data_IF_385011506631
#
_entry.id   IF_385011506631
#
_cell.length_a   1.000
_cell.length_b   1.000
_cell.length_c   1.000
_cell.angle_alpha   90.00
_cell.angle_beta   90.00
_cell.angle_gamma   90.00
#
_symmetry.space_group_name_H-M   'P 1'
#
loop_
_entity.id
_entity.type
_entity.pdbx_description
1 polymer ?
2 non-polymer ?
3 water ?
#
# COMPACT_ATOMS: atom_id res chain seq x y z
N UNK A 1 -13.96 -20.10 2.81
CA UNK A 1 -14.98 -20.73 1.99
C UNK A 1 -14.47 -20.95 0.58
N UNK A 2 -15.30 -21.57 -0.27
CA UNK A 2 -14.88 -21.85 -1.65
C UNK A 2 -14.84 -20.59 -2.49
N UNK A 3 -15.63 -19.59 -2.10
CA UNK A 3 -15.73 -18.33 -2.85
C UNK A 3 -14.92 -17.20 -2.23
N UNK A 4 -14.09 -17.48 -1.22
CA UNK A 4 -13.46 -16.41 -0.45
C UNK A 4 -12.40 -15.67 -1.27
N UNK A 5 -12.50 -14.35 -1.25
CA UNK A 5 -11.57 -13.45 -1.90
C UNK A 5 -10.85 -12.69 -0.80
N UNK A 6 -9.65 -13.14 -0.45
CA UNK A 6 -8.84 -12.48 0.56
C UNK A 6 -7.99 -11.42 -0.13
N UNK A 7 -8.08 -10.19 0.37
CA UNK A 7 -7.34 -9.08 -0.22
C UNK A 7 -5.86 -9.42 -0.35
N UNK A 8 -5.27 -9.09 -1.50
CA UNK A 8 -3.86 -9.30 -1.77
C UNK A 8 -3.26 -7.97 -2.17
N UNK A 9 -2.43 -7.39 -1.31
CA UNK A 9 -1.86 -6.09 -1.59
C UNK A 9 -0.80 -6.17 -2.67
N UNK A 10 -0.66 -5.09 -3.43
CA UNK A 10 0.34 -5.06 -4.48
C UNK A 10 1.74 -5.09 -3.86
N UNK A 11 2.75 -5.45 -4.65
CA UNK A 11 4.08 -5.58 -4.08
C UNK A 11 5.11 -4.97 -5.03
N UNK A 12 6.38 -5.17 -4.68
CA UNK A 12 7.52 -4.51 -5.32
C UNK A 12 8.62 -5.52 -5.57
N UNK A 13 9.28 -5.40 -6.71
CA UNK A 13 10.30 -6.34 -7.14
C UNK A 13 11.62 -5.66 -7.46
N UNK A 14 11.69 -4.35 -7.28
CA UNK A 14 12.92 -3.57 -7.41
C UNK A 14 13.18 -2.89 -6.08
N UNK A 15 14.32 -3.19 -5.47
CA UNK A 15 14.58 -2.75 -4.11
C UNK A 15 15.92 -2.06 -4.01
N UNK A 16 15.94 -0.97 -3.26
CA UNK A 16 17.16 -0.23 -2.98
C UNK A 16 17.56 -0.45 -1.53
N UNK A 17 18.82 -0.80 -1.32
CA UNK A 17 19.38 -1.09 0.00
C UNK A 17 20.51 -0.11 0.24
N UNK A 18 20.37 0.78 1.21
CA UNK A 18 21.51 1.61 1.54
C UNK A 18 22.29 1.03 2.73
N UNK A 19 23.54 1.48 2.83
CA UNK A 19 24.48 0.99 3.82
C UNK A 19 25.12 2.15 4.56
N UNK A 20 25.61 1.85 5.76
CA UNK A 20 26.25 2.82 6.64
C UNK A 20 27.74 2.54 6.64
N UNK A 21 28.51 3.41 6.00
CA UNK A 21 29.96 3.35 6.04
C UNK A 21 30.55 4.47 6.90
N UNK A 22 29.71 5.19 7.65
CA UNK A 22 30.18 6.41 8.29
C UNK A 22 30.98 6.16 9.56
N UNK A 23 30.85 4.99 10.18
CA UNK A 23 31.57 4.69 11.42
C UNK A 23 32.89 3.99 11.20
N UNK A 24 33.19 3.58 9.96
CA UNK A 24 34.45 2.92 9.67
C UNK A 24 35.61 3.75 10.18
N UNK A 25 36.54 3.06 10.83
CA UNK A 25 37.79 3.70 11.24
C UNK A 25 38.42 4.43 10.06
N UNK A 26 38.74 3.70 9.01
CA UNK A 26 39.29 4.24 7.78
C UNK A 26 38.21 4.25 6.71
N UNK A 27 37.98 5.39 6.04
CA UNK A 27 36.89 5.44 5.06
C UNK A 27 37.13 4.47 3.91
N UNK A 28 36.07 3.76 3.52
CA UNK A 28 36.15 2.84 2.40
C UNK A 28 36.25 3.60 1.08
N UNK A 29 37.03 3.05 0.15
CA UNK A 29 37.09 3.60 -1.19
C UNK A 29 35.78 3.29 -1.92
N UNK A 30 35.49 3.99 -3.03
CA UNK A 30 34.28 3.66 -3.78
C UNK A 30 34.21 2.21 -4.23
N UNK A 31 35.34 1.63 -4.66
CA UNK A 31 35.31 0.23 -5.08
C UNK A 31 35.17 -0.70 -3.89
N UNK A 32 35.74 -0.34 -2.74
CA UNK A 32 35.49 -1.08 -1.50
C UNK A 32 34.03 -1.00 -1.11
N UNK A 33 33.37 0.14 -1.35
CA UNK A 33 31.96 0.22 -1.06
C UNK A 33 31.17 -0.71 -1.97
N UNK A 34 31.54 -0.80 -3.25
CA UNK A 34 30.80 -1.64 -4.18
C UNK A 34 31.02 -3.11 -3.83
N UNK A 35 32.25 -3.46 -3.46
CA UNK A 35 32.50 -4.82 -2.99
C UNK A 35 31.58 -5.17 -1.83
N UNK A 36 31.32 -4.23 -0.92
CA UNK A 36 30.46 -4.52 0.21
C UNK A 36 28.99 -4.65 -0.21
N UNK A 37 28.55 -3.90 -1.22
CA UNK A 37 27.21 -4.10 -1.75
C UNK A 37 27.04 -5.52 -2.28
N UNK A 38 28.02 -5.98 -3.04
CA UNK A 38 27.98 -7.35 -3.58
C UNK A 38 27.91 -8.38 -2.46
N UNK A 39 28.71 -8.22 -1.41
CA UNK A 39 28.71 -9.21 -0.34
C UNK A 39 27.42 -9.16 0.46
N UNK A 40 26.89 -7.96 0.71
CA UNK A 40 25.63 -7.84 1.44
C UNK A 40 24.45 -8.37 0.62
N UNK A 41 24.43 -8.05 -0.68
CA UNK A 41 23.39 -8.62 -1.55
C UNK A 41 23.39 -10.13 -1.49
N UNK A 42 24.58 -10.75 -1.55
CA UNK A 42 24.65 -12.21 -1.50
C UNK A 42 24.26 -12.73 -0.12
N UNK A 43 24.68 -12.04 0.95
CA UNK A 43 24.32 -12.46 2.30
C UNK A 43 22.81 -12.38 2.51
N UNK A 44 22.19 -11.27 2.08
CA UNK A 44 20.76 -11.11 2.28
C UNK A 44 19.92 -12.04 1.42
N UNK A 45 20.29 -12.22 0.17
CA UNK A 45 19.54 -13.13 -0.68
C UNK A 45 19.93 -14.58 -0.47
N UNK A 46 21.02 -14.85 0.24
CA UNK A 46 21.44 -16.22 0.46
C UNK A 46 21.83 -16.94 -0.81
N UNK A 47 22.54 -16.27 -1.72
CA UNK A 47 23.01 -16.86 -2.96
C UNK A 47 24.50 -16.57 -3.10
N UNK A 48 25.11 -17.21 -4.09
CA UNK A 48 26.50 -16.94 -4.44
C UNK A 48 26.68 -15.45 -4.75
N UNK A 49 27.94 -15.01 -4.71
CA UNK A 49 28.21 -13.63 -5.06
C UNK A 49 28.02 -13.43 -6.55
N UNK A 50 28.33 -14.45 -7.36
CA UNK A 50 28.09 -14.35 -8.80
C UNK A 50 26.60 -14.26 -9.10
N UNK A 51 25.78 -15.03 -8.38
CA UNK A 51 24.34 -14.93 -8.51
C UNK A 51 23.83 -13.57 -8.07
N UNK A 52 24.36 -13.06 -6.94
CA UNK A 52 23.95 -11.75 -6.45
C UNK A 52 24.26 -10.65 -7.45
N UNK A 53 25.39 -10.76 -8.16
CA UNK A 53 25.77 -9.74 -9.13
C UNK A 53 24.78 -9.66 -10.28
N UNK A 54 24.19 -10.79 -10.68
CA UNK A 54 23.21 -10.73 -11.75
C UNK A 54 21.86 -10.19 -11.30
N UNK A 55 21.60 -10.16 -9.99
CA UNK A 55 20.39 -9.55 -9.49
C UNK A 55 20.51 -8.03 -9.39
N UNK A 56 21.72 -7.52 -9.19
CA UNK A 56 21.91 -6.07 -9.04
C UNK A 56 21.88 -5.38 -10.40
N UNK A 57 21.30 -4.17 -10.43
CA UNK A 57 21.26 -3.41 -11.66
C UNK A 57 21.74 -1.96 -11.54
N UNK A 58 21.95 -1.47 -10.33
CA UNK A 58 22.47 -0.12 -10.17
C UNK A 58 23.04 0.02 -8.77
N UNK A 59 23.84 1.05 -8.57
CA UNK A 59 24.35 1.39 -7.25
C UNK A 59 24.95 2.78 -7.33
N UNK A 60 25.25 3.34 -6.16
CA UNK A 60 25.93 4.60 -6.08
C UNK A 60 26.86 4.56 -4.88
N UNK A 61 27.97 5.28 -4.97
CA UNK A 61 28.71 5.63 -3.77
C UNK A 61 28.77 7.13 -3.55
N UNK A 62 28.08 7.92 -4.36
CA UNK A 62 28.22 9.37 -4.31
C UNK A 62 26.91 10.02 -3.87
N UNK A 63 25.96 10.14 -4.81
CA UNK A 63 24.62 10.64 -4.52
C UNK A 63 24.01 9.97 -3.29
N UNK A 64 24.15 8.65 -3.22
CA UNK A 64 23.83 7.85 -2.03
C UNK A 64 24.83 6.71 -1.99
N UNK A 65 24.77 5.93 -0.92
CA UNK A 65 25.64 4.76 -0.76
C UNK A 65 24.75 3.54 -0.58
N UNK A 66 24.44 2.89 -1.70
CA UNK A 66 23.57 1.73 -1.69
C UNK A 66 23.56 1.09 -3.06
N UNK A 67 22.78 0.01 -3.18
CA UNK A 67 22.64 -0.73 -4.42
C UNK A 67 21.18 -1.04 -4.65
N UNK A 68 20.87 -1.43 -5.89
CA UNK A 68 19.52 -1.77 -6.32
C UNK A 68 19.53 -3.12 -7.01
N UNK A 69 18.56 -3.96 -6.67
CA UNK A 69 18.54 -5.33 -7.16
C UNK A 69 17.10 -5.79 -7.31
N UNK A 70 16.88 -6.69 -8.28
CA UNK A 70 15.63 -7.43 -8.41
C UNK A 70 15.51 -8.42 -7.26
N UNK A 71 14.41 -8.35 -6.52
CA UNK A 71 14.14 -9.32 -5.48
C UNK A 71 12.68 -9.17 -5.11
N UNK A 72 12.13 -10.22 -4.53
CA UNK A 72 10.77 -10.11 -4.07
C UNK A 72 10.72 -9.31 -2.77
N UNK A 73 9.52 -8.83 -2.44
CA UNK A 73 9.32 -8.17 -1.16
C UNK A 73 9.67 -9.10 -0.01
N UNK A 74 9.33 -10.40 -0.13
CA UNK A 74 9.72 -11.35 0.92
C UNK A 74 11.23 -11.45 1.04
N UNK A 75 11.95 -11.39 -0.09
CA UNK A 75 13.41 -11.43 -0.04
C UNK A 75 13.98 -10.17 0.61
N UNK A 76 13.35 -9.02 0.35
CA UNK A 76 13.84 -7.77 0.91
C UNK A 76 13.83 -7.79 2.44
N UNK A 77 12.87 -8.51 3.04
CA UNK A 77 12.79 -8.58 4.50
C UNK A 77 14.00 -9.30 5.11
N UNK A 78 14.70 -10.11 4.32
CA UNK A 78 15.86 -10.83 4.82
C UNK A 78 17.04 -9.91 5.11
N UNK A 79 17.00 -8.69 4.61
CA UNK A 79 18.09 -7.74 4.82
C UNK A 79 17.98 -6.98 6.13
N UNK A 80 16.85 -7.07 6.83
CA UNK A 80 16.67 -6.32 8.06
C UNK A 80 17.64 -6.75 9.15
N UNK A 81 18.16 -7.98 9.07
CA UNK A 81 19.04 -8.54 10.09
C UNK A 81 20.52 -8.31 9.80
N UNK A 82 20.85 -7.70 8.70
CA UNK A 82 22.23 -7.62 8.25
C UNK A 82 22.97 -6.41 8.81
N UNK A 83 24.27 -6.57 9.07
CA UNK A 83 25.08 -5.44 9.55
C UNK A 83 25.24 -4.36 8.49
N UNK A 84 25.20 -3.11 8.95
CA UNK A 84 25.48 -1.95 8.12
C UNK A 84 24.35 -1.49 7.24
N UNK A 85 23.21 -2.17 7.24
CA UNK A 85 22.10 -1.85 6.36
C UNK A 85 21.30 -0.70 6.95
N UNK A 86 20.98 0.30 6.13
CA UNK A 86 20.13 1.41 6.58
C UNK A 86 18.74 1.27 6.00
N UNK A 87 18.52 1.77 4.80
CA UNK A 87 17.19 1.75 4.20
C UNK A 87 17.03 0.52 3.32
N UNK A 88 15.88 -0.14 3.47
CA UNK A 88 15.41 -1.17 2.53
C UNK A 88 14.12 -0.64 1.97
N UNK A 89 14.11 -0.33 0.69
CA UNK A 89 12.99 0.44 0.13
C UNK A 89 12.79 0.05 -1.32
N UNK A 90 11.54 0.07 -1.81
CA UNK A 90 11.31 -0.09 -3.25
C UNK A 90 12.03 0.99 -4.06
N UNK A 91 12.69 0.55 -5.13
CA UNK A 91 13.27 1.48 -6.06
C UNK A 91 12.17 2.12 -6.90
N UNK A 92 12.38 3.40 -7.26
CA UNK A 92 11.48 4.16 -8.11
C UNK A 92 12.27 4.91 -9.16
N UNK A 93 11.61 5.18 -10.30
CA UNK A 93 12.27 5.84 -11.42
C UNK A 93 12.72 7.26 -11.06
N UNK A 94 13.96 7.62 -11.45
CA UNK A 94 14.30 9.04 -11.49
C UNK A 94 13.78 9.68 -12.77
N UNK A 95 13.48 8.86 -13.77
CA UNK A 95 12.85 9.30 -15.01
C UNK A 95 11.66 8.40 -15.27
N UNK A 96 10.48 8.73 -14.72
CA UNK A 96 9.32 7.85 -14.94
C UNK A 96 8.93 7.71 -16.39
N UNK A 97 9.03 8.79 -17.17
CA UNK A 97 8.63 8.74 -18.57
C UNK A 97 9.45 7.72 -19.35
N UNK A 98 10.75 7.65 -19.08
CA UNK A 98 11.66 6.75 -19.79
C UNK A 98 11.90 5.45 -19.05
N UNK A 99 11.29 5.28 -17.86
CA UNK A 99 11.35 4.04 -17.09
C UNK A 99 12.77 3.68 -16.68
N UNK A 100 13.51 4.69 -16.23
CA UNK A 100 14.91 4.55 -15.82
C UNK A 100 15.03 4.76 -14.32
N UNK A 101 15.63 3.79 -13.64
CA UNK A 101 16.06 3.95 -12.26
C UNK A 101 17.35 4.77 -12.21
N UNK A 102 17.65 5.30 -11.03
CA UNK A 102 18.81 6.14 -10.86
C UNK A 102 20.05 5.37 -10.42
N UNK A 103 21.12 6.13 -10.17
CA UNK A 103 22.39 5.57 -9.77
C UNK A 103 23.25 5.25 -10.96
N UNK A 104 24.43 4.69 -10.68
CA UNK A 104 25.29 4.21 -11.75
C UNK A 104 24.78 2.86 -12.20
N UNK A 105 24.97 2.58 -13.48
CA UNK A 105 24.58 1.26 -13.98
C UNK A 105 25.52 0.19 -13.43
N UNK A 106 24.92 -0.93 -13.00
CA UNK A 106 25.66 -2.12 -12.59
C UNK A 106 25.14 -3.28 -13.43
N UNK A 107 25.99 -3.84 -14.28
CA UNK A 107 25.56 -4.90 -15.17
C UNK A 107 26.66 -5.95 -15.26
N UNK A 108 26.35 -7.18 -14.87
CA UNK A 108 27.27 -8.30 -15.03
C UNK A 108 28.54 -8.10 -14.20
N UNK A 109 28.41 -7.39 -13.09
CA UNK A 109 29.55 -7.11 -12.23
C UNK A 109 30.38 -5.90 -12.62
N UNK A 110 29.94 -5.13 -13.61
CA UNK A 110 30.69 -4.00 -14.17
C UNK A 110 29.93 -2.71 -13.89
N UNK A 111 30.62 -1.68 -13.40
CA UNK A 111 29.98 -0.40 -13.08
C UNK A 111 30.13 0.55 -14.25
N UNK A 112 29.04 1.21 -14.63
CA UNK A 112 29.06 2.32 -15.59
C UNK A 112 28.59 3.57 -14.86
N UNK A 113 29.50 4.53 -14.67
CA UNK A 113 29.14 5.78 -14.03
C UNK A 113 28.22 6.59 -14.92
N UNK A 114 27.24 7.24 -14.30
CA UNK A 114 26.28 8.05 -15.00
C UNK A 114 26.17 9.39 -14.29
N UNK A 115 26.21 10.51 -15.03
CA UNK A 115 26.10 11.86 -14.44
C UNK A 115 24.72 12.17 -13.83
N UNK B 1 -22.42 6.70 -5.51
CA UNK B 1 -23.68 6.68 -4.81
C UNK B 1 -23.53 7.07 -3.34
N UNK B 2 -24.66 7.15 -2.63
CA UNK B 2 -24.62 7.52 -1.22
C UNK B 2 -23.96 6.46 -0.36
N UNK B 3 -23.78 5.25 -0.89
CA UNK B 3 -23.20 4.14 -0.15
C UNK B 3 -21.85 3.72 -0.69
N UNK B 4 -21.30 4.43 -1.66
CA UNK B 4 -20.08 3.97 -2.32
C UNK B 4 -18.90 4.03 -1.37
N UNK B 5 -18.14 2.94 -1.32
CA UNK B 5 -16.94 2.83 -0.49
C UNK B 5 -15.79 2.49 -1.43
N UNK B 6 -14.98 3.50 -1.72
CA UNK B 6 -13.86 3.37 -2.64
C UNK B 6 -12.63 2.98 -1.84
N UNK B 7 -11.99 1.89 -2.24
CA UNK B 7 -10.80 1.43 -1.54
C UNK B 7 -9.77 2.54 -1.47
N UNK B 8 -9.58 3.05 -0.25
CA UNK B 8 -8.50 3.98 0.06
C UNK B 8 -7.33 3.14 0.55
N UNK B 9 -6.24 3.08 -0.23
CA UNK B 9 -5.00 2.62 0.34
C UNK B 9 -4.66 3.43 1.57
N UNK B 10 -3.78 2.91 2.40
CA UNK B 10 -3.42 3.68 3.57
C UNK B 10 -2.48 4.83 3.16
N UNK B 11 -2.59 5.94 3.86
CA UNK B 11 -1.79 7.12 3.53
C UNK B 11 -0.65 7.28 4.52
N UNK B 12 0.37 8.00 4.09
CA UNK B 12 1.57 8.21 4.88
C UNK B 12 1.69 9.68 5.25
N UNK B 13 2.01 9.94 6.53
CA UNK B 13 2.19 11.29 7.02
C UNK B 13 3.54 11.53 7.65
N UNK B 14 4.43 10.54 7.62
CA UNK B 14 5.81 10.70 8.06
C UNK B 14 6.69 10.42 6.87
N UNK B 15 7.51 11.39 6.48
CA UNK B 15 8.27 11.30 5.24
C UNK B 15 9.75 11.55 5.50
N UNK B 16 10.58 10.72 4.89
CA UNK B 16 12.03 10.90 4.87
C UNK B 16 12.46 11.49 3.54
N UNK B 17 13.28 12.54 3.60
CA UNK B 17 13.82 13.21 2.43
C UNK B 17 15.33 13.24 2.58
N UNK B 18 16.05 12.60 1.67
CA UNK B 18 17.50 12.66 1.74
C UNK B 18 18.03 13.66 0.71
N UNK B 19 19.29 14.04 0.92
CA UNK B 19 19.93 15.13 0.20
C UNK B 19 21.27 14.66 -0.34
N UNK B 20 21.71 15.32 -1.41
CA UNK B 20 22.98 15.03 -2.04
C UNK B 20 23.94 16.18 -1.74
N UNK B 21 24.91 15.91 -0.86
CA UNK B 21 26.02 16.82 -0.56
C UNK B 21 27.33 16.34 -1.16
N UNK B 22 27.31 15.38 -2.08
CA UNK B 22 28.54 14.77 -2.56
C UNK B 22 29.30 15.64 -3.56
N UNK B 23 28.65 16.64 -4.16
CA UNK B 23 29.31 17.42 -5.22
C UNK B 23 30.23 18.51 -4.69
N UNK B 24 30.02 18.98 -3.46
CA UNK B 24 30.72 20.16 -2.97
C UNK B 24 32.21 19.85 -2.76
N UNK B 25 33.05 20.76 -3.26
CA UNK B 25 34.50 20.61 -3.17
C UNK B 25 34.94 20.51 -1.72
N UNK B 26 34.47 21.42 -0.89
CA UNK B 26 34.62 21.32 0.55
C UNK B 26 33.33 20.82 1.14
N UNK B 27 33.31 19.62 1.74
CA UNK B 27 32.04 19.08 2.25
C UNK B 27 31.45 19.97 3.34
N UNK B 28 30.12 19.96 3.42
CA UNK B 28 29.41 20.73 4.45
C UNK B 28 29.64 20.13 5.82
N UNK B 29 29.73 21.00 6.83
CA UNK B 29 29.75 20.58 8.22
C UNK B 29 28.40 19.97 8.61
N UNK B 30 28.33 19.23 9.73
CA UNK B 30 27.02 18.73 10.17
C UNK B 30 26.00 19.83 10.37
N UNK B 31 26.41 20.97 10.95
CA UNK B 31 25.49 22.07 11.19
C UNK B 31 25.03 22.71 9.89
N UNK B 32 25.90 22.78 8.90
CA UNK B 32 25.49 23.27 7.59
C UNK B 32 24.52 22.31 6.91
N UNK B 33 24.69 21.01 7.09
CA UNK B 33 23.75 20.09 6.48
C UNK B 33 22.39 20.18 7.16
N UNK B 34 22.38 20.32 8.49
CA UNK B 34 21.11 20.47 9.20
C UNK B 34 20.40 21.75 8.79
N UNK B 35 21.14 22.84 8.65
CA UNK B 35 20.54 24.09 8.18
C UNK B 35 19.99 23.93 6.77
N UNK B 36 20.67 23.15 5.92
CA UNK B 36 20.13 22.89 4.59
C UNK B 36 18.84 22.07 4.65
N UNK B 37 18.73 21.15 5.62
CA UNK B 37 17.48 20.41 5.79
C UNK B 37 16.33 21.34 6.09
N UNK B 38 16.54 22.27 7.03
CA UNK B 38 15.49 23.22 7.38
C UNK B 38 15.08 24.09 6.20
N UNK B 39 16.06 24.51 5.38
CA UNK B 39 15.74 25.37 4.25
C UNK B 39 14.99 24.61 3.17
N UNK B 40 15.41 23.38 2.90
CA UNK B 40 14.69 22.53 1.95
C UNK B 40 13.27 22.24 2.41
N UNK B 41 13.10 21.89 3.69
CA UNK B 41 11.77 21.63 4.23
C UNK B 41 10.84 22.83 4.06
N UNK B 42 11.30 24.03 4.42
CA UNK B 42 10.48 25.23 4.26
C UNK B 42 10.15 25.48 2.80
N UNK B 43 11.13 25.36 1.92
CA UNK B 43 10.90 25.63 0.52
C UNK B 43 9.97 24.60 -0.09
N UNK B 44 10.11 23.33 0.29
CA UNK B 44 9.28 22.29 -0.27
C UNK B 44 7.86 22.35 0.24
N UNK B 45 7.68 22.63 1.53
CA UNK B 45 6.35 22.79 2.07
C UNK B 45 5.76 24.15 1.76
N UNK B 46 6.55 25.09 1.27
CA UNK B 46 6.05 26.44 1.00
C UNK B 46 5.67 27.19 2.26
N UNK B 47 6.47 27.06 3.32
CA UNK B 47 6.18 27.68 4.60
C UNK B 47 7.45 28.37 5.10
N UNK B 48 7.30 29.11 6.21
CA UNK B 48 8.46 29.76 6.81
C UNK B 48 9.38 28.73 7.44
N UNK B 49 10.63 29.13 7.67
CA UNK B 49 11.60 28.23 8.30
C UNK B 49 11.12 27.81 9.68
N UNK B 50 10.62 28.76 10.48
CA UNK B 50 10.15 28.40 11.82
C UNK B 50 9.02 27.36 11.74
N UNK B 51 8.08 27.55 10.81
CA UNK B 51 7.01 26.58 10.64
C UNK B 51 7.56 25.23 10.19
N UNK B 52 8.58 25.25 9.33
CA UNK B 52 9.14 24.00 8.85
C UNK B 52 9.87 23.26 9.95
N UNK B 53 10.59 24.00 10.81
CA UNK B 53 11.30 23.35 11.91
C UNK B 53 10.33 22.67 12.87
N UNK B 54 9.11 23.21 12.99
CA UNK B 54 8.08 22.57 13.80
C UNK B 54 7.63 21.23 13.20
N UNK B 55 7.66 21.09 11.87
CA UNK B 55 7.22 19.86 11.23
C UNK B 55 8.27 18.75 11.30
N UNK B 56 9.54 19.10 11.47
CA UNK B 56 10.63 18.13 11.48
C UNK B 56 10.74 17.45 12.84
N UNK B 57 11.05 16.14 12.82
CA UNK B 57 11.19 15.38 14.05
C UNK B 57 12.46 14.55 14.14
N UNK B 58 13.19 14.35 13.04
CA UNK B 58 14.43 13.59 13.11
C UNK B 58 15.28 13.94 11.90
N UNK B 59 16.58 13.67 12.03
CA UNK B 59 17.49 13.84 10.90
C UNK B 59 18.79 13.12 11.21
N UNK B 60 19.67 13.09 10.20
CA UNK B 60 21.00 12.49 10.32
C UNK B 60 21.95 13.24 9.39
N UNK B 61 23.21 13.37 9.81
CA UNK B 61 24.28 13.74 8.89
C UNK B 61 25.32 12.63 8.77
N UNK B 62 25.11 11.50 9.43
CA UNK B 62 26.14 10.47 9.54
C UNK B 62 25.68 9.16 8.91
N UNK B 63 24.81 8.42 9.60
CA UNK B 63 24.26 7.18 9.07
C UNK B 63 23.66 7.37 7.69
N UNK B 64 22.95 8.47 7.49
CA UNK B 64 22.45 8.93 6.21
C UNK B 64 22.48 10.45 6.28
N UNK B 65 22.21 11.12 5.16
CA UNK B 65 22.16 12.58 5.12
C UNK B 65 20.76 13.00 4.69
N UNK B 66 19.88 13.18 5.69
CA UNK B 66 18.50 13.54 5.40
C UNK B 66 17.76 13.92 6.66
N UNK B 67 16.50 14.30 6.47
CA UNK B 67 15.61 14.70 7.55
C UNK B 67 14.24 14.04 7.36
N UNK B 68 13.47 13.98 8.44
CA UNK B 68 12.15 13.38 8.44
C UNK B 68 11.16 14.36 9.07
N UNK B 69 9.98 14.51 8.45
CA UNK B 69 9.03 15.52 8.87
C UNK B 69 7.62 15.00 8.68
N UNK B 70 6.69 15.60 9.43
CA UNK B 70 5.26 15.39 9.23
C UNK B 70 4.84 16.16 7.99
N UNK B 71 4.16 15.47 7.07
CA UNK B 71 3.65 16.07 5.86
C UNK B 71 2.82 15.02 5.14
N UNK B 72 1.88 15.48 4.34
CA UNK B 72 1.05 14.57 3.58
C UNK B 72 1.80 14.08 2.34
N UNK B 73 1.26 13.03 1.72
CA UNK B 73 1.84 12.56 0.46
C UNK B 73 1.78 13.63 -0.61
N UNK B 74 0.74 14.46 -0.61
CA UNK B 74 0.66 15.51 -1.61
C UNK B 74 1.73 16.57 -1.40
N UNK B 75 2.07 16.85 -0.13
CA UNK B 75 3.12 17.82 0.16
C UNK B 75 4.51 17.27 -0.18
N UNK B 76 4.75 15.99 0.07
CA UNK B 76 6.08 15.44 -0.19
C UNK B 76 6.37 15.38 -1.68
N UNK B 77 5.33 15.27 -2.49
CA UNK B 77 5.50 15.23 -3.94
C UNK B 77 6.15 16.50 -4.46
N UNK B 78 5.93 17.63 -3.76
CA UNK B 78 6.48 18.92 -4.18
C UNK B 78 7.99 19.00 -4.04
N UNK B 79 8.61 18.21 -3.16
CA UNK B 79 10.06 18.19 -3.04
C UNK B 79 10.75 17.57 -4.25
N UNK B 80 10.01 16.87 -5.13
CA UNK B 80 10.61 16.25 -6.31
C UNK B 80 11.23 17.29 -7.24
N UNK B 81 10.81 18.54 -7.11
CA UNK B 81 11.26 19.60 -7.99
C UNK B 81 12.31 20.48 -7.32
N UNK B 82 12.86 20.06 -6.15
CA UNK B 82 13.85 20.92 -5.50
C UNK B 82 15.26 20.40 -5.76
N UNK B 83 16.26 21.29 -5.73
CA UNK B 83 17.63 20.84 -6.01
C UNK B 83 18.23 20.04 -4.87
N UNK B 84 19.02 19.02 -5.23
CA UNK B 84 19.76 18.23 -4.28
C UNK B 84 18.97 17.18 -3.54
N UNK B 85 17.66 17.07 -3.79
CA UNK B 85 16.85 16.05 -3.14
C UNK B 85 17.12 14.71 -3.82
N UNK B 86 17.36 13.69 -3.01
CA UNK B 86 17.51 12.33 -3.51
C UNK B 86 16.23 11.55 -3.19
N UNK B 87 16.20 10.85 -2.06
CA UNK B 87 15.02 10.04 -1.76
C UNK B 87 13.90 10.85 -1.14
N UNK B 88 12.68 10.54 -1.56
CA UNK B 88 11.45 10.95 -0.92
C UNK B 88 10.66 9.68 -0.66
N UNK B 89 10.52 9.31 0.61
CA UNK B 89 9.84 8.05 0.93
C UNK B 89 9.16 8.15 2.28
N UNK B 90 8.13 7.34 2.51
CA UNK B 90 7.54 7.28 3.85
C UNK B 90 8.52 6.71 4.86
N UNK B 91 8.60 7.37 6.02
CA UNK B 91 9.44 6.91 7.12
C UNK B 91 8.86 5.66 7.75
N UNK B 92 9.75 4.81 8.30
CA UNK B 92 9.34 3.61 9.03
C UNK B 92 10.13 3.50 10.32
N UNK B 93 9.55 2.78 11.29
CA UNK B 93 10.18 2.63 12.58
C UNK B 93 11.45 1.80 12.47
N UNK B 94 12.51 2.23 13.16
CA UNK B 94 13.64 1.33 13.40
C UNK B 94 13.26 0.30 14.45
N UNK B 95 12.48 0.70 15.45
CA UNK B 95 11.99 -0.20 16.49
C UNK B 95 10.46 -0.23 16.43
N UNK B 96 9.88 -1.22 15.75
CA UNK B 96 8.41 -1.25 15.62
C UNK B 96 7.68 -1.46 16.94
N UNK B 97 8.33 -2.04 17.94
CA UNK B 97 7.66 -2.25 19.22
C UNK B 97 7.44 -0.93 19.95
N UNK B 98 8.39 0.00 19.85
CA UNK B 98 8.32 1.26 20.58
C UNK B 98 7.83 2.41 19.74
N UNK B 99 7.58 2.17 18.45
CA UNK B 99 7.09 3.19 17.51
C UNK B 99 8.05 4.39 17.46
N UNK B 100 9.33 4.10 17.29
CA UNK B 100 10.36 5.13 17.21
C UNK B 100 11.02 5.13 15.83
N UNK B 101 11.13 6.32 15.26
CA UNK B 101 11.86 6.48 14.01
C UNK B 101 13.35 6.60 14.28
N UNK B 102 14.13 6.35 13.24
CA UNK B 102 15.57 6.41 13.33
C UNK B 102 16.11 7.81 13.10
N UNK B 103 17.44 7.90 13.12
CA UNK B 103 18.09 9.19 13.04
C UNK B 103 18.15 9.85 14.40
N UNK B 104 18.83 11.00 14.42
CA UNK B 104 18.90 11.80 15.63
C UNK B 104 17.57 12.51 15.85
N UNK B 105 17.24 12.77 17.11
CA UNK B 105 16.00 13.49 17.39
C UNK B 105 16.20 14.97 17.03
N UNK B 106 15.21 15.54 16.37
CA UNK B 106 15.19 16.96 16.02
C UNK B 106 13.98 17.58 16.70
N UNK B 107 14.22 18.60 17.54
CA UNK B 107 13.15 19.35 18.19
C UNK B 107 13.43 20.82 17.99
N UNK B 108 12.97 21.38 16.87
CA UNK B 108 13.00 22.83 16.65
C UNK B 108 14.41 23.40 16.78
N UNK B 109 15.36 22.74 16.13
CA UNK B 109 16.73 23.19 16.12
C UNK B 109 17.62 22.52 17.14
N UNK B 110 17.07 21.70 18.04
CA UNK B 110 17.84 20.96 19.03
C UNK B 110 17.97 19.52 18.55
N UNK B 111 19.20 19.04 18.45
CA UNK B 111 19.48 17.69 17.97
C UNK B 111 19.99 16.86 19.14
N UNK B 112 19.34 15.71 19.37
CA UNK B 112 19.77 14.75 20.38
C UNK B 112 20.25 13.50 19.65
N UNK B 113 21.54 13.22 19.76
CA UNK B 113 22.10 12.09 19.06
C UNK B 113 21.65 10.81 19.74
N UNK B 114 21.15 9.86 18.93
CA UNK B 114 20.69 8.57 19.39
C UNK B 114 21.45 7.49 18.66
N UNK B 115 22.13 6.57 19.37
CA UNK B 115 22.87 5.50 18.69
C UNK B 115 21.97 4.35 18.26
N UNK C 1 15.05 17.63 -8.10
CA UNK C 1 16.38 17.47 -8.63
C UNK C 1 16.39 16.48 -9.78
N UNK C 2 17.49 16.43 -10.53
CA UNK C 2 17.62 15.45 -11.60
C UNK C 2 17.89 14.05 -11.08
N UNK C 3 18.21 13.90 -9.79
CA UNK C 3 18.46 12.59 -9.21
C UNK C 3 17.46 12.28 -8.10
N UNK C 4 16.34 13.00 -8.06
CA UNK C 4 15.32 12.74 -7.07
C UNK C 4 14.61 11.43 -7.36
N UNK C 5 14.50 10.59 -6.34
CA UNK C 5 13.76 9.35 -6.39
C UNK C 5 12.50 9.50 -5.54
N UNK C 6 11.41 9.90 -6.17
CA UNK C 6 10.13 10.00 -5.49
C UNK C 6 9.53 8.62 -5.37
N UNK C 7 9.11 8.25 -4.16
CA UNK C 7 8.47 6.96 -3.95
C UNK C 7 7.24 6.82 -4.84
N UNK C 8 7.18 5.71 -5.57
CA UNK C 8 6.05 5.37 -6.42
C UNK C 8 5.40 4.14 -5.80
N UNK C 9 4.28 4.34 -5.11
CA UNK C 9 3.56 3.20 -4.56
C UNK C 9 3.06 2.28 -5.65
N UNK C 10 2.94 1.00 -5.30
CA UNK C 10 2.43 0.02 -6.26
C UNK C 10 0.93 0.22 -6.48
N UNK C 11 0.44 -0.26 -7.60
CA UNK C 11 -0.96 -0.05 -7.92
C UNK C 11 -1.63 -1.35 -8.35
N UNK C 12 -2.90 -1.21 -8.72
CA UNK C 12 -3.81 -2.30 -9.06
C UNK C 12 -4.44 -2.02 -10.41
N UNK C 13 -4.52 -3.04 -11.25
CA UNK C 13 -5.12 -2.91 -12.58
C UNK C 13 -6.29 -3.86 -12.80
N UNK C 14 -6.71 -4.58 -11.77
CA UNK C 14 -7.93 -5.38 -11.79
C UNK C 14 -8.83 -4.89 -10.67
N UNK C 15 -10.04 -4.49 -11.00
CA UNK C 15 -10.93 -3.89 -10.01
C UNK C 15 -12.28 -4.59 -9.94
N UNK C 16 -12.76 -4.79 -8.72
CA UNK C 16 -14.08 -5.34 -8.46
C UNK C 16 -14.99 -4.21 -8.02
N UNK C 17 -16.18 -4.14 -8.62
CA UNK C 17 -17.18 -3.11 -8.35
C UNK C 17 -18.49 -3.81 -8.06
N UNK C 18 -19.02 -3.62 -6.86
CA UNK C 18 -20.32 -4.18 -6.51
C UNK C 18 -21.42 -3.14 -6.56
N UNK C 19 -22.66 -3.64 -6.66
CA UNK C 19 -23.85 -2.83 -6.89
C UNK C 19 -24.90 -3.15 -5.84
N UNK C 20 -25.71 -2.14 -5.54
CA UNK C 20 -26.87 -2.27 -4.68
C UNK C 20 -28.13 -2.25 -5.53
N UNK C 21 -28.89 -3.35 -5.50
CA UNK C 21 -30.20 -3.46 -6.12
C UNK C 21 -31.30 -3.64 -5.09
N UNK C 22 -31.00 -3.42 -3.80
CA UNK C 22 -31.97 -3.70 -2.76
C UNK C 22 -33.12 -2.70 -2.78
N UNK C 23 -32.82 -1.43 -3.08
CA UNK C 23 -33.85 -0.39 -2.95
C UNK C 23 -34.88 -0.44 -4.08
N UNK C 24 -34.60 -1.14 -5.16
CA UNK C 24 -35.44 -1.03 -6.36
C UNK C 24 -36.79 -1.71 -6.17
N UNK C 25 -37.77 -1.17 -6.90
CA UNK C 25 -39.16 -1.60 -6.90
C UNK C 25 -39.33 -3.09 -7.15
N UNK C 26 -38.94 -3.51 -8.35
CA UNK C 26 -39.04 -4.90 -8.77
C UNK C 26 -37.64 -5.48 -8.84
N UNK C 27 -37.37 -6.60 -8.17
CA UNK C 27 -36.01 -7.17 -8.23
C UNK C 27 -35.61 -7.48 -9.66
N UNK C 28 -34.36 -7.17 -10.00
CA UNK C 28 -33.88 -7.35 -11.35
C UNK C 28 -33.56 -8.82 -11.63
N UNK C 29 -33.86 -9.28 -12.85
CA UNK C 29 -33.43 -10.59 -13.29
C UNK C 29 -31.89 -10.64 -13.37
N UNK C 30 -31.30 -11.84 -13.45
CA UNK C 30 -29.84 -11.89 -13.60
C UNK C 30 -29.35 -11.15 -14.84
N UNK C 31 -30.06 -11.29 -15.97
CA UNK C 31 -29.65 -10.61 -17.20
C UNK C 31 -29.77 -9.10 -17.08
N UNK C 32 -30.76 -8.63 -16.32
CA UNK C 32 -30.90 -7.21 -16.04
C UNK C 32 -29.78 -6.71 -15.14
N UNK C 33 -29.42 -7.50 -14.12
CA UNK C 33 -28.28 -7.13 -13.29
C UNK C 33 -27.01 -7.03 -14.12
N UNK C 34 -26.81 -7.97 -15.05
CA UNK C 34 -25.61 -7.94 -15.89
C UNK C 34 -25.66 -6.73 -16.81
N UNK C 35 -26.85 -6.38 -17.32
CA UNK C 35 -26.96 -5.19 -18.14
C UNK C 35 -26.64 -3.93 -17.33
N UNK C 36 -27.07 -3.91 -16.06
CA UNK C 36 -26.70 -2.82 -15.17
C UNK C 36 -25.19 -2.73 -14.98
N UNK C 37 -24.51 -3.88 -14.88
CA UNK C 37 -23.06 -3.87 -14.75
C UNK C 37 -22.41 -3.22 -15.98
N UNK C 38 -22.93 -3.53 -17.15
CA UNK C 38 -22.35 -2.98 -18.38
C UNK C 38 -22.58 -1.47 -18.48
N UNK C 39 -23.78 -1.01 -18.14
CA UNK C 39 -24.06 0.43 -18.14
C UNK C 39 -23.20 1.16 -17.12
N UNK C 40 -23.04 0.60 -15.92
CA UNK C 40 -22.23 1.24 -14.89
C UNK C 40 -20.76 1.28 -15.30
N UNK C 41 -20.25 0.18 -15.83
CA UNK C 41 -18.85 0.13 -16.28
C UNK C 41 -18.60 1.16 -17.37
N UNK C 42 -19.51 1.26 -18.34
CA UNK C 42 -19.42 2.25 -19.40
C UNK C 42 -19.38 3.67 -18.85
N UNK C 43 -20.24 3.98 -17.88
CA UNK C 43 -20.29 5.32 -17.33
C UNK C 43 -19.03 5.66 -16.56
N UNK C 44 -18.53 4.71 -15.75
CA UNK C 44 -17.36 4.97 -14.96
C UNK C 44 -16.12 5.14 -15.81
N UNK C 45 -16.03 4.43 -16.93
CA UNK C 45 -14.91 4.57 -17.83
C UNK C 45 -15.10 5.65 -18.88
N UNK C 46 -16.30 6.24 -18.99
CA UNK C 46 -16.56 7.29 -19.96
C UNK C 46 -16.59 6.83 -21.39
N UNK C 47 -17.12 5.63 -21.62
CA UNK C 47 -17.09 5.00 -22.94
C UNK C 47 -18.46 4.40 -23.23
N UNK C 48 -18.58 3.70 -24.34
CA UNK C 48 -19.85 3.08 -24.70
C UNK C 48 -19.98 1.73 -23.99
N UNK C 49 -21.21 1.21 -23.96
CA UNK C 49 -21.42 -0.13 -23.44
C UNK C 49 -20.66 -1.15 -24.29
N UNK C 50 -20.57 -0.91 -25.60
CA UNK C 50 -19.84 -1.84 -26.45
C UNK C 50 -18.38 -1.93 -26.04
N UNK C 51 -17.75 -0.80 -25.76
CA UNK C 51 -16.35 -0.79 -25.36
C UNK C 51 -16.16 -1.32 -23.95
N UNK C 52 -17.08 -1.01 -23.04
CA UNK C 52 -16.94 -1.46 -21.66
C UNK C 52 -17.04 -2.98 -21.55
N UNK C 53 -17.89 -3.59 -22.37
CA UNK C 53 -17.99 -5.05 -22.40
C UNK C 53 -16.65 -5.72 -22.64
N UNK C 54 -15.79 -5.10 -23.45
CA UNK C 54 -14.49 -5.69 -23.74
C UNK C 54 -13.51 -5.56 -22.56
N UNK C 55 -13.78 -4.65 -21.62
CA UNK C 55 -12.91 -4.48 -20.45
C UNK C 55 -13.26 -5.41 -19.31
N UNK C 56 -14.51 -5.83 -19.22
CA UNK C 56 -14.95 -6.72 -18.16
C UNK C 56 -14.43 -8.13 -18.38
N UNK C 57 -14.10 -8.82 -17.28
CA UNK C 57 -13.64 -10.20 -17.36
C UNK C 57 -14.35 -11.15 -16.41
N UNK C 58 -15.18 -10.67 -15.49
CA UNK C 58 -15.91 -11.55 -14.59
C UNK C 58 -17.06 -10.78 -13.96
N UNK C 59 -18.05 -11.52 -13.48
CA UNK C 59 -19.12 -10.91 -12.70
C UNK C 59 -19.87 -12.01 -11.95
N UNK C 60 -20.77 -11.55 -11.07
CA UNK C 60 -21.59 -12.47 -10.31
C UNK C 60 -22.96 -11.83 -10.15
N UNK C 61 -24.00 -12.65 -10.15
CA UNK C 61 -25.31 -12.21 -9.68
C UNK C 61 -25.78 -13.04 -8.51
N UNK C 62 -24.94 -13.94 -8.00
CA UNK C 62 -25.33 -14.82 -6.89
C UNK C 62 -24.43 -14.63 -5.66
N UNK C 63 -23.24 -15.23 -5.71
CA UNK C 63 -22.25 -15.12 -4.64
C UNK C 63 -22.10 -13.68 -4.15
N UNK C 64 -21.97 -12.75 -5.09
CA UNK C 64 -22.01 -11.32 -4.86
C UNK C 64 -22.72 -10.72 -6.05
N UNK C 65 -23.05 -9.43 -5.97
CA UNK C 65 -23.63 -8.72 -7.10
C UNK C 65 -22.64 -7.66 -7.54
N UNK C 66 -21.76 -8.00 -8.48
CA UNK C 66 -20.79 -7.05 -8.97
C UNK C 66 -20.13 -7.55 -10.23
N UNK C 67 -19.22 -6.74 -10.76
CA UNK C 67 -18.46 -7.09 -11.94
C UNK C 67 -16.99 -6.73 -11.71
N UNK C 68 -16.14 -7.29 -12.56
CA UNK C 68 -14.71 -7.06 -12.48
C UNK C 68 -14.19 -6.66 -13.84
N UNK C 69 -13.35 -5.64 -13.89
CA UNK C 69 -12.83 -5.12 -15.14
C UNK C 69 -11.38 -4.70 -14.97
N UNK C 70 -10.66 -4.69 -16.08
CA UNK C 70 -9.31 -4.17 -16.10
C UNK C 70 -9.36 -2.64 -16.25
N UNK C 71 -8.70 -1.94 -15.33
CA UNK C 71 -8.73 -0.48 -15.27
C UNK C 71 -7.66 0.00 -14.29
N UNK C 72 -7.26 1.24 -14.44
CA UNK C 72 -6.28 1.80 -13.51
C UNK C 72 -6.97 2.32 -12.25
N UNK C 73 -6.15 2.67 -11.25
CA UNK C 73 -6.65 3.32 -10.05
C UNK C 73 -7.36 4.63 -10.36
N UNK C 74 -6.81 5.42 -11.28
CA UNK C 74 -7.42 6.72 -11.61
C UNK C 74 -8.76 6.52 -12.27
N UNK C 75 -8.91 5.44 -13.03
CA UNK C 75 -10.19 5.07 -13.62
C UNK C 75 -11.16 4.54 -12.57
N UNK C 76 -10.68 3.75 -11.61
CA UNK C 76 -11.59 3.20 -10.62
C UNK C 76 -12.19 4.31 -9.76
N UNK C 77 -11.45 5.40 -9.61
CA UNK C 77 -11.89 6.52 -8.79
C UNK C 77 -13.12 7.19 -9.38
N UNK C 78 -13.28 7.15 -10.71
CA UNK C 78 -14.40 7.78 -11.38
C UNK C 78 -15.72 7.04 -11.20
N UNK C 79 -15.72 5.88 -10.57
CA UNK C 79 -16.93 5.16 -10.22
C UNK C 79 -17.53 5.63 -8.90
N UNK C 80 -16.86 6.54 -8.19
CA UNK C 80 -17.24 6.79 -6.80
C UNK C 80 -18.54 7.57 -6.66
N UNK C 81 -18.96 8.30 -7.70
CA UNK C 81 -20.21 9.05 -7.62
C UNK C 81 -21.32 8.47 -8.50
N UNK C 82 -21.18 7.18 -8.93
CA UNK C 82 -22.16 6.55 -9.80
C UNK C 82 -23.31 5.95 -8.98
N UNK C 83 -24.52 5.92 -9.52
CA UNK C 83 -25.68 5.43 -8.75
C UNK C 83 -25.63 3.92 -8.52
N UNK C 84 -25.88 3.52 -7.29
CA UNK C 84 -25.97 2.12 -6.95
C UNK C 84 -24.65 1.41 -6.77
N UNK C 85 -23.52 2.08 -6.95
CA UNK C 85 -22.22 1.48 -6.69
C UNK C 85 -22.02 1.36 -5.18
N UNK C 86 -21.49 0.22 -4.74
CA UNK C 86 -21.18 0.05 -3.32
C UNK C 86 -19.66 0.02 -3.18
N UNK C 87 -19.07 -1.16 -3.31
CA UNK C 87 -17.63 -1.27 -3.11
C UNK C 87 -16.87 -1.13 -4.41
N UNK C 88 -15.78 -0.38 -4.35
CA UNK C 88 -14.80 -0.30 -5.42
C UNK C 88 -13.49 -0.76 -4.81
N UNK C 89 -13.04 -1.95 -5.18
CA UNK C 89 -11.90 -2.56 -4.53
C UNK C 89 -11.06 -3.29 -5.56
N UNK C 90 -9.75 -3.42 -5.30
CA UNK C 90 -8.94 -4.26 -6.18
C UNK C 90 -9.39 -5.71 -6.10
N UNK C 91 -9.46 -6.35 -7.26
CA UNK C 91 -9.80 -7.76 -7.33
C UNK C 91 -8.60 -8.60 -6.85
N UNK C 92 -8.88 -9.70 -6.16
CA UNK C 92 -7.84 -10.63 -5.75
C UNK C 92 -8.22 -12.06 -6.13
N UNK C 93 -7.22 -12.92 -6.24
CA UNK C 93 -7.45 -14.29 -6.69
C UNK C 93 -8.23 -15.10 -5.66
N UNK C 94 -9.23 -15.86 -6.13
CA UNK C 94 -9.81 -16.87 -5.24
C UNK C 94 -8.89 -18.07 -5.13
N UNK C 95 -8.11 -18.36 -6.17
CA UNK C 95 -7.11 -19.43 -6.18
C UNK C 95 -5.77 -18.77 -6.51
N UNK C 96 -5.00 -18.36 -5.50
CA UNK C 96 -3.78 -17.58 -5.79
C UNK C 96 -2.73 -18.33 -6.57
N UNK C 97 -2.50 -19.61 -6.26
CA UNK C 97 -1.44 -20.33 -6.95
C UNK C 97 -1.75 -20.51 -8.44
N UNK C 98 -3.04 -20.60 -8.80
CA UNK C 98 -3.47 -20.72 -10.18
C UNK C 98 -3.82 -19.39 -10.83
N UNK C 99 -3.76 -18.27 -10.08
CA UNK C 99 -3.98 -16.93 -10.63
C UNK C 99 -5.36 -16.76 -11.25
N UNK C 100 -6.39 -17.31 -10.59
CA UNK C 100 -7.77 -17.20 -11.07
C UNK C 100 -8.57 -16.26 -10.18
N UNK C 101 -9.21 -15.27 -10.79
CA UNK C 101 -10.18 -14.46 -10.09
C UNK C 101 -11.50 -15.22 -9.94
N UNK C 102 -12.32 -14.76 -8.99
CA UNK C 102 -13.59 -15.40 -8.71
C UNK C 102 -14.71 -14.87 -9.56
N UNK C 103 -15.91 -15.38 -9.28
CA UNK C 103 -17.09 -15.02 -10.07
C UNK C 103 -17.20 -15.85 -11.33
N UNK C 104 -18.25 -15.60 -12.09
CA UNK C 104 -18.44 -16.19 -13.40
C UNK C 104 -17.57 -15.48 -14.42
N UNK C 105 -17.03 -16.24 -15.38
CA UNK C 105 -16.22 -15.65 -16.43
C UNK C 105 -17.09 -14.86 -17.40
N UNK C 106 -16.59 -13.69 -17.82
CA UNK C 106 -17.33 -12.78 -18.70
C UNK C 106 -16.44 -12.40 -19.88
N UNK C 107 -16.87 -12.77 -21.09
CA UNK C 107 -16.14 -12.42 -22.30
C UNK C 107 -17.11 -11.82 -23.29
N UNK C 108 -17.12 -10.48 -23.33
CA UNK C 108 -17.93 -9.70 -24.28
C UNK C 108 -19.41 -10.04 -24.18
N UNK C 109 -19.89 -10.23 -22.96
CA UNK C 109 -21.29 -10.52 -22.73
C UNK C 109 -21.63 -12.00 -22.60
N UNK C 110 -20.75 -12.89 -23.03
CA UNK C 110 -20.96 -14.33 -22.89
C UNK C 110 -20.39 -14.76 -21.54
N UNK C 111 -21.25 -15.23 -20.65
CA UNK C 111 -20.87 -15.58 -19.29
C UNK C 111 -20.76 -17.11 -19.18
N UNK C 112 -19.71 -17.59 -18.54
CA UNK C 112 -19.55 -19.00 -18.26
C UNK C 112 -19.72 -19.21 -16.76
N UNK C 113 -20.79 -19.91 -16.38
CA UNK C 113 -21.02 -20.27 -14.99
C UNK C 113 -19.85 -21.09 -14.46
N UNK C 114 -19.05 -20.51 -13.57
CA UNK C 114 -17.95 -21.26 -12.98
C UNK C 114 -18.49 -22.11 -11.85
N UNK C 115 -18.41 -23.45 -11.93
CA UNK C 115 -19.06 -24.37 -11.00
C UNK C 115 -18.63 -24.17 -9.55
N UNK D 1 20.27 -4.65 10.74
CA UNK D 1 21.17 -3.84 11.53
C UNK D 1 20.44 -2.98 12.54
N UNK D 2 21.21 -2.30 13.41
CA UNK D 2 20.59 -1.52 14.49
C UNK D 2 19.77 -0.36 13.95
N UNK D 3 20.22 0.26 12.85
CA UNK D 3 19.52 1.39 12.26
C UNK D 3 18.80 1.03 10.97
N UNK D 4 18.48 -0.25 10.77
CA UNK D 4 17.76 -0.63 9.57
C UNK D 4 16.33 -0.10 9.62
N UNK D 5 15.91 0.52 8.52
CA UNK D 5 14.57 1.04 8.33
C UNK D 5 14.00 0.26 7.15
N UNK D 6 13.17 -0.74 7.44
CA UNK D 6 12.56 -1.57 6.41
C UNK D 6 11.20 -0.99 6.03
N UNK D 7 10.99 -0.72 4.74
CA UNK D 7 9.66 -0.36 4.27
C UNK D 7 8.81 -1.62 4.18
N UNK D 8 7.69 -1.64 4.90
CA UNK D 8 6.76 -2.75 4.82
C UNK D 8 5.40 -2.34 4.29
N UNK D 9 5.20 -1.05 4.01
CA UNK D 9 3.88 -0.55 3.71
C UNK D 9 3.08 -0.37 4.98
N UNK D 10 1.95 0.28 4.83
CA UNK D 10 1.17 0.60 6.01
C UNK D 10 0.22 -0.53 6.35
N UNK D 11 -0.27 -0.52 7.59
CA UNK D 11 -1.09 -1.58 8.15
C UNK D 11 -2.55 -1.17 8.14
N UNK D 12 -3.41 -2.18 8.11
CA UNK D 12 -4.85 -2.00 8.20
C UNK D 12 -5.36 -2.71 9.44
N UNK D 13 -6.18 -2.02 10.23
CA UNK D 13 -6.77 -2.58 11.42
C UNK D 13 -8.29 -2.52 11.39
N UNK D 14 -8.88 -2.14 10.26
CA UNK D 14 -10.33 -2.15 10.07
C UNK D 14 -10.62 -3.02 8.87
N UNK D 15 -11.43 -4.05 9.06
CA UNK D 15 -11.64 -5.06 8.01
C UNK D 15 -13.13 -5.29 7.77
N UNK D 16 -13.49 -5.28 6.49
CA UNK D 16 -14.81 -5.67 6.01
C UNK D 16 -14.80 -7.15 5.65
N UNK D 17 -15.83 -7.87 6.08
CA UNK D 17 -16.02 -9.28 5.75
C UNK D 17 -17.41 -9.43 5.18
N UNK D 18 -17.52 -9.83 3.92
CA UNK D 18 -18.85 -10.07 3.38
C UNK D 18 -19.19 -11.56 3.41
N UNK D 19 -20.49 -11.85 3.45
CA UNK D 19 -21.01 -13.20 3.59
C UNK D 19 -21.88 -13.56 2.39
N UNK D 20 -21.88 -14.84 2.04
CA UNK D 20 -22.76 -15.40 1.02
C UNK D 20 -23.85 -16.20 1.73
N UNK D 21 -25.08 -15.70 1.63
CA UNK D 21 -26.27 -16.42 2.07
C UNK D 21 -27.14 -16.83 0.89
N UNK D 22 -26.54 -17.01 -0.29
CA UNK D 22 -27.33 -17.27 -1.49
C UNK D 22 -27.67 -18.74 -1.68
N UNK D 23 -26.97 -19.65 -0.99
CA UNK D 23 -27.11 -21.07 -1.25
C UNK D 23 -27.98 -21.80 -0.24
N UNK D 24 -28.25 -21.23 0.93
CA UNK D 24 -29.09 -21.93 1.88
C UNK D 24 -30.53 -21.96 1.40
N UNK D 25 -31.22 -23.06 1.70
CA UNK D 25 -32.58 -23.22 1.20
C UNK D 25 -33.54 -22.29 1.91
N UNK D 26 -33.31 -22.06 3.21
CA UNK D 26 -34.20 -21.19 3.97
C UNK D 26 -33.59 -19.80 4.02
N UNK D 27 -34.12 -18.82 3.29
CA UNK D 27 -33.52 -17.48 3.28
C UNK D 27 -33.53 -16.88 4.69
N UNK D 28 -32.39 -16.32 5.07
CA UNK D 28 -32.22 -15.79 6.42
C UNK D 28 -32.93 -14.45 6.58
N UNK D 29 -33.32 -14.16 7.81
CA UNK D 29 -33.90 -12.87 8.17
C UNK D 29 -32.78 -11.88 8.48
N UNK D 30 -33.09 -10.58 8.58
CA UNK D 30 -32.05 -9.61 8.94
C UNK D 30 -31.34 -9.91 10.25
N UNK D 31 -32.10 -10.12 11.33
CA UNK D 31 -31.50 -10.43 12.62
C UNK D 31 -30.75 -11.76 12.59
N UNK D 32 -31.19 -12.70 11.74
CA UNK D 32 -30.47 -13.97 11.60
C UNK D 32 -29.13 -13.77 10.91
N UNK D 33 -29.07 -12.90 9.90
CA UNK D 33 -27.79 -12.61 9.27
C UNK D 33 -26.86 -11.90 10.25
N UNK D 34 -27.37 -10.97 11.06
CA UNK D 34 -26.50 -10.30 12.02
C UNK D 34 -25.98 -11.28 13.05
N UNK D 35 -26.82 -12.23 13.47
CA UNK D 35 -26.36 -13.27 14.38
C UNK D 35 -25.25 -14.11 13.76
N UNK D 36 -25.35 -14.37 12.46
CA UNK D 36 -24.30 -15.12 11.77
C UNK D 36 -23.01 -14.31 11.66
N UNK D 37 -23.11 -12.98 11.49
CA UNK D 37 -21.92 -12.15 11.48
C UNK D 37 -21.16 -12.25 12.79
N UNK D 38 -21.90 -12.23 13.90
CA UNK D 38 -21.29 -12.27 15.22
C UNK D 38 -20.59 -13.61 15.45
N UNK D 39 -21.22 -14.71 15.05
CA UNK D 39 -20.63 -16.03 15.22
C UNK D 39 -19.44 -16.24 14.29
N UNK D 40 -19.53 -15.70 13.07
CA UNK D 40 -18.40 -15.78 12.15
C UNK D 40 -17.22 -14.97 12.68
N UNK D 41 -17.49 -13.78 13.21
CA UNK D 41 -16.43 -12.95 13.76
C UNK D 41 -15.76 -13.63 14.95
N UNK D 42 -16.55 -14.28 15.81
CA UNK D 42 -16.01 -15.01 16.96
C UNK D 42 -15.16 -16.19 16.51
N UNK D 43 -15.70 -17.01 15.62
CA UNK D 43 -14.96 -18.16 15.13
C UNK D 43 -13.65 -17.73 14.48
N UNK D 44 -13.70 -16.73 13.60
CA UNK D 44 -12.50 -16.34 12.87
C UNK D 44 -11.40 -15.78 13.76
N UNK D 45 -11.79 -14.99 14.77
CA UNK D 45 -10.84 -14.43 15.73
C UNK D 45 -10.47 -15.39 16.86
N UNK D 46 -11.23 -16.46 17.06
CA UNK D 46 -10.97 -17.40 18.14
C UNK D 46 -11.30 -16.84 19.51
N UNK D 47 -12.39 -16.09 19.61
CA UNK D 47 -12.80 -15.45 20.84
C UNK D 47 -14.27 -15.74 21.06
N UNK D 48 -14.79 -15.30 22.22
CA UNK D 48 -16.21 -15.48 22.48
C UNK D 48 -17.04 -14.53 21.63
N UNK D 49 -18.33 -14.87 21.48
CA UNK D 49 -19.26 -14.02 20.77
C UNK D 49 -19.41 -12.67 21.47
N UNK D 50 -19.43 -12.68 22.81
CA UNK D 50 -19.50 -11.42 23.54
C UNK D 50 -18.34 -10.50 23.17
N UNK D 51 -17.13 -11.06 23.03
CA UNK D 51 -15.96 -10.28 22.68
C UNK D 51 -15.98 -9.82 21.22
N UNK D 52 -16.36 -10.72 20.32
CA UNK D 52 -16.45 -10.34 18.91
C UNK D 52 -17.41 -9.17 18.70
N UNK D 53 -18.49 -9.13 19.49
CA UNK D 53 -19.47 -8.05 19.39
C UNK D 53 -18.87 -6.71 19.79
N UNK D 54 -17.84 -6.71 20.63
CA UNK D 54 -17.12 -5.50 20.99
C UNK D 54 -16.16 -5.05 19.89
N UNK D 55 -15.66 -5.98 19.09
CA UNK D 55 -14.75 -5.62 18.01
C UNK D 55 -15.49 -5.09 16.80
N UNK D 56 -16.73 -5.53 16.60
CA UNK D 56 -17.51 -5.13 15.45
C UNK D 56 -18.00 -3.69 15.61
N UNK D 57 -18.02 -2.93 14.51
CA UNK D 57 -18.44 -1.54 14.57
C UNK D 57 -19.45 -1.15 13.50
N UNK D 58 -19.66 -1.97 12.47
CA UNK D 58 -20.67 -1.70 11.45
C UNK D 58 -21.09 -3.02 10.83
N UNK D 59 -22.23 -3.00 10.13
CA UNK D 59 -22.65 -4.15 9.34
C UNK D 59 -23.81 -3.72 8.44
N UNK D 60 -24.22 -4.63 7.57
CA UNK D 60 -25.38 -4.40 6.72
C UNK D 60 -25.99 -5.74 6.35
N UNK D 61 -27.31 -5.76 6.17
CA UNK D 61 -28.01 -6.87 5.56
C UNK D 61 -28.78 -6.42 4.32
N UNK D 62 -28.61 -5.17 3.90
CA UNK D 62 -29.39 -4.63 2.79
C UNK D 62 -28.47 -4.18 1.66
N UNK D 63 -27.86 -3.01 1.82
CA UNK D 63 -26.89 -2.53 0.85
C UNK D 63 -25.92 -3.62 0.45
N UNK D 64 -25.36 -4.31 1.45
CA UNK D 64 -24.52 -5.49 1.28
C UNK D 64 -24.86 -6.41 2.43
N UNK D 65 -24.28 -7.61 2.42
CA UNK D 65 -24.41 -8.54 3.54
C UNK D 65 -23.01 -8.82 4.06
N UNK D 66 -22.67 -8.20 5.18
CA UNK D 66 -21.31 -8.26 5.68
C UNK D 66 -21.19 -7.43 6.93
N UNK D 67 -20.00 -7.49 7.53
CA UNK D 67 -19.75 -6.80 8.79
C UNK D 67 -18.31 -6.30 8.81
N UNK D 68 -18.05 -5.36 9.73
CA UNK D 68 -16.77 -4.68 9.80
C UNK D 68 -16.28 -4.66 11.24
N UNK D 69 -15.01 -4.99 11.45
CA UNK D 69 -14.51 -5.13 12.81
C UNK D 69 -13.05 -4.70 12.84
N UNK D 70 -12.61 -4.32 14.02
CA UNK D 70 -11.21 -4.04 14.26
C UNK D 70 -10.46 -5.34 14.48
N UNK D 71 -9.41 -5.55 13.67
CA UNK D 71 -8.54 -6.73 13.72
C UNK D 71 -7.30 -6.44 12.87
N UNK D 72 -6.25 -7.23 13.11
CA UNK D 72 -5.05 -7.06 12.31
C UNK D 72 -5.16 -7.86 11.03
N UNK D 73 -4.18 -7.64 10.14
CA UNK D 73 -4.09 -8.40 8.91
C UNK D 73 -3.84 -9.89 9.18
N UNK D 74 -3.04 -10.19 10.21
CA UNK D 74 -2.80 -11.59 10.56
C UNK D 74 -4.08 -12.24 11.04
N UNK D 75 -4.91 -11.49 11.78
CA UNK D 75 -6.21 -12.01 12.22
C UNK D 75 -7.18 -12.17 11.07
N UNK D 76 -7.27 -11.18 10.17
CA UNK D 76 -8.24 -11.26 9.09
C UNK D 76 -7.92 -12.38 8.10
N UNK D 77 -6.63 -12.74 7.97
CA UNK D 77 -6.23 -13.84 7.11
C UNK D 77 -6.93 -15.14 7.48
N UNK D 78 -7.19 -15.34 8.77
CA UNK D 78 -7.79 -16.56 9.26
C UNK D 78 -9.24 -16.71 8.82
N UNK D 79 -9.89 -15.63 8.39
CA UNK D 79 -11.27 -15.76 7.92
C UNK D 79 -11.35 -16.44 6.57
N UNK D 80 -10.22 -16.61 5.87
CA UNK D 80 -10.28 -17.22 4.54
C UNK D 80 -10.76 -18.65 4.58
N UNK D 81 -10.69 -19.30 5.75
CA UNK D 81 -11.05 -20.70 5.89
C UNK D 81 -12.45 -20.89 6.45
N UNK D 82 -13.23 -19.79 6.60
CA UNK D 82 -14.54 -20.03 7.21
C UNK D 82 -15.61 -20.16 6.14
N UNK D 83 -16.66 -20.92 6.43
CA UNK D 83 -17.73 -21.09 5.44
C UNK D 83 -18.51 -19.79 5.23
N UNK D 84 -18.90 -19.56 3.97
CA UNK D 84 -19.73 -18.45 3.61
C UNK D 84 -19.04 -17.11 3.49
N UNK D 85 -17.76 -17.01 3.81
CA UNK D 85 -17.06 -15.74 3.71
C UNK D 85 -16.73 -15.47 2.24
N UNK D 86 -17.04 -14.26 1.79
CA UNK D 86 -16.75 -13.89 0.40
C UNK D 86 -15.54 -12.96 0.38
N UNK D 87 -15.75 -11.66 0.57
CA UNK D 87 -14.65 -10.70 0.54
C UNK D 87 -14.08 -10.51 1.93
N UNK D 88 -12.75 -10.51 2.03
CA UNK D 88 -12.01 -10.05 3.21
C UNK D 88 -11.13 -8.89 2.73
N UNK D 89 -11.44 -7.67 3.17
CA UNK D 89 -10.86 -6.48 2.58
C UNK D 89 -10.67 -5.44 3.65
N UNK D 90 -9.63 -4.60 3.56
CA UNK D 90 -9.56 -3.45 4.46
C UNK D 90 -10.74 -2.51 4.24
N UNK D 91 -11.38 -2.11 5.34
CA UNK D 91 -12.52 -1.21 5.28
C UNK D 91 -12.03 0.21 4.96
N UNK D 92 -12.88 0.98 4.28
CA UNK D 92 -12.59 2.36 3.91
C UNK D 92 -13.73 3.28 4.32
N UNK D 93 -13.38 4.53 4.60
CA UNK D 93 -14.37 5.53 4.98
C UNK D 93 -15.38 5.78 3.87
N UNK D 94 -16.66 5.70 4.23
CA UNK D 94 -17.69 6.23 3.34
C UNK D 94 -17.62 7.75 3.32
N UNK D 95 -17.28 8.36 4.46
CA UNK D 95 -17.21 9.81 4.62
C UNK D 95 -15.83 10.12 5.18
N UNK D 96 -14.83 10.27 4.31
CA UNK D 96 -13.44 10.46 4.79
C UNK D 96 -13.26 11.68 5.66
N UNK D 97 -13.98 12.76 5.35
CA UNK D 97 -13.84 14.00 6.11
C UNK D 97 -14.30 13.82 7.55
N UNK D 98 -15.36 13.05 7.77
CA UNK D 98 -15.83 12.77 9.13
C UNK D 98 -15.34 11.43 9.66
N UNK D 99 -14.40 10.78 8.96
CA UNK D 99 -13.83 9.52 9.40
C UNK D 99 -14.92 8.51 9.76
N UNK D 100 -15.84 8.31 8.83
CA UNK D 100 -17.01 7.46 9.03
C UNK D 100 -16.92 6.28 8.08
N UNK D 101 -17.10 5.08 8.60
CA UNK D 101 -17.25 3.90 7.77
C UNK D 101 -18.72 3.73 7.38
N UNK D 102 -18.94 3.03 6.27
CA UNK D 102 -20.28 2.80 5.77
C UNK D 102 -20.98 1.63 6.45
N UNK D 103 -22.19 1.36 5.99
CA UNK D 103 -23.04 0.36 6.61
C UNK D 103 -23.76 0.93 7.82
N UNK D 104 -24.64 0.12 8.40
CA UNK D 104 -25.29 0.52 9.64
C UNK D 104 -24.27 0.53 10.77
N UNK D 105 -24.42 1.48 11.70
CA UNK D 105 -23.59 1.47 12.89
C UNK D 105 -23.98 0.30 13.77
N UNK D 106 -22.99 -0.44 14.28
CA UNK D 106 -23.20 -1.57 15.18
C UNK D 106 -22.52 -1.24 16.49
N UNK D 107 -23.29 -1.18 17.58
CA UNK D 107 -22.72 -0.88 18.90
C UNK D 107 -23.14 -1.97 19.89
N UNK D 108 -22.28 -3.00 20.00
CA UNK D 108 -22.52 -4.19 20.82
C UNK D 108 -23.92 -4.76 20.60
N UNK D 109 -24.29 -4.93 19.34
CA UNK D 109 -25.55 -5.52 18.99
C UNK D 109 -26.67 -4.53 18.69
N UNK D 110 -26.54 -3.29 19.14
CA UNK D 110 -27.53 -2.27 18.83
C UNK D 110 -27.13 -1.60 17.52
N UNK D 111 -28.07 -1.59 16.58
CA UNK D 111 -27.80 -1.23 15.19
C UNK D 111 -28.59 0.02 14.85
N UNK D 112 -27.92 0.98 14.24
CA UNK D 112 -28.53 2.23 13.82
C UNK D 112 -28.35 2.40 12.33
N UNK D 113 -29.47 2.53 11.63
CA UNK D 113 -29.47 2.76 10.20
C UNK D 113 -28.82 4.10 9.87
N UNK D 114 -27.86 4.09 8.94
CA UNK D 114 -27.25 5.33 8.45
C UNK D 114 -28.23 6.04 7.54
N UNK D 115 -28.46 7.35 7.72
CA UNK D 115 -29.19 8.10 6.70
C UNK D 115 -28.38 8.13 5.39
X LIG E 1 7.98 -3.47 -9.54
X LIG E 1 9.12 -3.27 -8.67
X LIG E 1 7.28 -2.19 -9.72
X LIG E 1 7.10 -4.48 -8.96
X LIG E 1 8.41 -3.95 -10.86
X LIG F 1 24.64 -3.06 12.84
X LIG F 1 26.07 -2.81 12.65
X LIG F 1 24.02 -1.99 13.61
X LIG F 1 24.05 -3.10 11.50
X LIG F 1 24.45 -4.35 13.51
X LIG G 1 20.35 18.24 -8.61
X LIG G 1 21.66 18.81 -8.91
X LIG G 1 19.46 19.35 -8.30
X LIG G 1 19.82 17.51 -9.77
X LIG G 1 20.46 17.36 -7.46
X LIG H 1 -27.58 5.55 -4.61
X LIG H 1 -26.80 6.51 -3.82
X LIG H 1 -28.94 5.46 -4.08
X LIG H 1 -27.63 5.99 -6.00
X LIG H 1 -26.95 4.23 -4.53
X LIG I 1 -2.84 -6.05 -10.82
X LIG I 1 -2.26 -6.58 -9.60
X LIG I 1 -2.35 -4.69 -11.03
X LIG I 1 -4.30 -6.03 -10.66
X LIG I 1 -2.45 -6.86 -11.97
X LIG J 1 -18.56 -22.38 1.57
X LIG J 1 -18.25 -21.03 2.03
X LIG J 1 -18.24 -23.35 2.61
X LIG J 1 -19.98 -22.45 1.26
X LIG J 1 -17.78 -22.68 0.38
X LIG K 1 -5.64 2.14 12.08
X LIG K 1 -4.48 2.76 12.71
X LIG K 1 -6.55 1.67 13.13
X LIG K 1 -6.33 3.10 11.22
X LIG K 1 -5.21 1.01 11.25
#
# INVERSE_FOLDING_TARGET
GAMTVLFEGCDYNHWLITMDFSKEETPKSPEEMVAAYEETCAQGLGISVEEAKQRMYACSTTTYQGFQAIMTEQESEKFKDLPGVVFILPDSYIDPQNKEYGGDKYENGVITHRP
GAMTVLFEGCDYNHWLITMDFSKEETPKSPEEMVAAYEETCAQGLGISVEEAKQRMYACSTTTYQGFQAIMTEQESEKFKDLPGVVFILPDSYIDPQNKEYGGDKYENGVITHRP
GAMTVLFEGCDYNHWLITMDFSKEETPKSPEEMVAAYEETCAQGLGISVEEAKQRMYACSTTTYQGFQAIMTEQESEKFKDLPGVVFILPDSYIDPQNKEYGGDKYENGVITHRP
GAMTVLFEGCDYNHWLITMDFSKEETPKSPEEMVAAYEETCAQGLGISVEEAKQRMYACSTTTYQGFQAIMTEQESEKFKDLPGVVFILPDSYIDPQNKEYGGDKYENGVITHRP
SO4 S O1 O2 O3 O4
SO4 S O1 O2 O3 O4
SO4 S O1 O2 O3 O4
SO4 S O1 O2 O3 O4
SO4 S O1 O2 O3 O4
SO4 S O1 O2 O3 O4
SO4 S O1 O2 O3 O4
#
